data_IF_719636114504
#
_entry.id   IF_719636114504
#
_cell.length_a   1.000
_cell.length_b   1.000
_cell.length_c   1.000
_cell.angle_alpha   90.00
_cell.angle_beta   90.00
_cell.angle_gamma   90.00
#
_symmetry.space_group_name_H-M   'P 1'
#
loop_
_entity.id
_entity.type
_entity.pdbx_description
1 polymer ?
#
# COMPACT_ATOMS: atom_id res chain seq x y z
N UNK A 1 -30.89 -1.81 24.13
CA UNK A 1 -30.96 -3.22 22.93
C UNK A 1 -30.99 -2.95 21.28
N UNK A 2 -32.11 -2.57 21.32
CA UNK A 2 -31.83 -2.13 19.85
C UNK A 2 -30.40 -1.19 19.08
N UNK A 3 -30.42 -0.47 19.74
CA UNK A 3 -29.06 0.07 19.47
C UNK A 3 -27.92 -0.06 19.42
N UNK A 4 -27.96 -1.19 20.30
CA UNK A 4 -26.57 -2.38 20.71
C UNK A 4 -26.85 -3.10 19.38
N UNK A 5 -27.91 -3.92 19.04
CA UNK A 5 -27.51 -5.01 17.82
C UNK A 5 -27.25 -3.88 16.40
N UNK A 6 -27.89 -2.48 16.57
CA UNK A 6 -27.31 -1.60 15.12
C UNK A 6 -26.03 -1.27 15.87
N UNK A 7 -25.36 -1.40 16.47
CA UNK A 7 -23.95 -1.10 16.66
C UNK A 7 -23.43 -2.38 16.46
N UNK A 8 -23.31 -3.77 16.48
CA UNK A 8 -22.86 -4.59 16.27
C UNK A 8 -22.04 -5.25 14.66
N UNK A 9 -23.01 -4.32 13.83
CA UNK A 9 -22.60 -4.81 12.30
C UNK A 9 -22.86 -3.09 11.35
N UNK A 10 -22.54 -3.23 10.12
CA UNK A 10 -22.41 -2.25 9.42
C UNK A 10 -23.58 -2.73 8.48
N UNK A 11 -25.20 -2.37 8.77
CA UNK A 11 -25.77 -2.77 8.59
C UNK A 11 -26.47 -1.88 6.90
N UNK A 12 -27.00 -2.14 5.86
CA UNK A 12 -26.52 -1.26 4.73
C UNK A 12 -27.68 -0.22 5.23
N UNK A 13 -28.49 -0.34 5.52
CA UNK A 13 -29.97 0.26 5.40
C UNK A 13 -29.49 1.49 6.48
N UNK A 14 -28.59 1.50 7.88
CA UNK A 14 -29.04 2.21 8.73
C UNK A 14 -27.25 2.77 8.32
N UNK A 15 -26.62 2.45 7.16
CA UNK A 15 -25.18 3.24 7.00
C UNK A 15 -25.62 4.65 6.41
N UNK A 16 -24.98 5.54 6.84
CA UNK A 16 -24.89 6.72 6.57
C UNK A 16 -23.72 7.99 6.28
N UNK A 17 -23.28 8.56 5.46
CA UNK A 17 -22.34 9.18 5.17
C UNK A 17 -22.95 11.00 5.46
N UNK A 18 -21.96 11.67 6.10
CA UNK A 18 -22.06 12.80 6.17
C UNK A 18 -21.07 13.94 6.44
N UNK A 19 -21.16 14.91 5.62
CA UNK A 19 -19.46 15.81 5.88
C UNK A 19 -19.82 16.39 7.27
N UNK A 20 -18.30 16.02 7.66
CA UNK A 20 -18.31 16.89 9.08
C UNK A 20 -18.60 18.22 9.31
N UNK A 21 -19.13 18.65 10.23
CA UNK A 21 -18.77 20.14 10.90
C UNK A 21 -17.96 20.47 11.54
N UNK A 22 -16.83 21.23 11.36
CA UNK A 22 -15.97 21.72 11.77
C UNK A 22 -16.60 22.97 12.87
N UNK A 23 -15.43 22.32 14.40
CA UNK A 23 -15.98 22.96 15.64
C UNK A 23 -15.02 23.78 16.03
N UNK A 24 -13.35 23.79 15.20
CA UNK A 24 -12.18 25.00 15.33
C UNK A 24 -11.93 24.10 16.84
N UNK A 25 -10.35 24.68 17.30
CA UNK A 25 -9.82 24.72 18.48
C UNK A 25 -9.83 23.17 18.44
N UNK A 26 -8.83 22.51 18.13
CA UNK A 26 -8.03 21.30 17.99
C UNK A 26 -7.70 20.54 19.19
N UNK A 27 -7.79 19.60 19.86
CA UNK A 27 -7.03 19.15 21.01
C UNK A 27 -5.28 19.20 20.31
N UNK A 28 -4.28 19.36 21.57
CA UNK A 28 -2.82 19.21 21.21
C UNK A 28 -2.64 17.83 20.45
N UNK A 29 -2.20 17.53 19.12
CA UNK A 29 -1.37 16.46 17.84
C UNK A 29 -2.51 16.38 17.20
N UNK A 30 -3.78 17.35 17.00
CA UNK A 30 -5.12 16.75 15.99
C UNK A 30 -5.12 18.39 15.20
N UNK A 31 -5.20 17.86 14.05
CA UNK A 31 -5.17 19.33 12.92
C UNK A 31 -6.91 19.66 13.02
N UNK A 32 -7.84 18.75 13.65
CA UNK A 32 -9.23 18.94 13.24
C UNK A 32 -10.11 18.41 14.24
N UNK A 33 -11.20 19.23 14.48
CA UNK A 33 -12.09 18.72 15.95
C UNK A 33 -13.85 19.09 15.34
N UNK A 34 -14.07 18.01 15.11
CA UNK A 34 -15.78 17.93 14.13
C UNK A 34 -16.65 17.33 15.52
N UNK A 35 -18.09 17.74 15.05
CA UNK A 35 -19.38 18.02 16.01
C UNK A 35 -19.28 16.23 15.79
N UNK A 36 -19.96 15.49 17.08
CA UNK A 36 -20.11 14.28 16.97
C UNK A 36 -21.97 13.96 16.53
N UNK A 37 -22.57 13.67 15.38
CA UNK A 37 -23.72 13.83 14.81
C UNK A 37 -24.75 12.82 15.98
N UNK A 38 -26.09 13.99 16.57
CA UNK A 38 -26.51 13.07 17.65
C UNK A 38 -27.43 11.32 17.60
N UNK A 39 -27.78 11.95 16.22
CA UNK A 39 -28.24 10.12 15.14
C UNK A 39 -26.93 9.39 15.38
N UNK A 40 -25.97 8.92 15.32
CA UNK A 40 -24.98 7.95 15.38
C UNK A 40 -25.18 6.95 16.76
N UNK A 41 -25.02 5.68 16.01
CA UNK A 41 -25.37 4.59 17.03
C UNK A 41 -23.66 4.62 16.69
N UNK A 42 -23.33 4.67 16.57
CA UNK A 42 -21.46 3.88 15.88
C UNK A 42 -20.61 4.07 14.77
N UNK A 43 -19.52 4.86 15.32
CA UNK A 43 -18.50 5.45 13.75
C UNK A 43 -18.38 4.18 13.12
N UNK A 44 -17.85 3.90 11.81
CA UNK A 44 -17.32 2.84 11.04
C UNK A 44 -16.19 3.22 10.72
N UNK A 45 -16.19 4.73 10.04
CA UNK A 45 -15.23 5.11 9.49
C UNK A 45 -15.25 6.88 9.20
N UNK A 46 -13.76 7.45 9.25
CA UNK A 46 -13.42 8.32 8.43
C UNK A 46 -12.83 8.41 7.20
N UNK A 47 -13.33 9.32 5.95
CA UNK A 47 -13.21 9.00 4.88
C UNK A 47 -12.42 10.97 4.13
N UNK A 48 -11.84 10.76 3.12
CA UNK A 48 -11.60 12.04 2.71
C UNK A 48 -12.57 12.62 1.57
N UNK A 49 -12.85 13.79 1.78
CA UNK A 49 -13.90 14.05 0.64
C UNK A 49 -14.35 13.52 -0.28
N UNK A 50 -12.60 13.32 -1.32
CA UNK A 50 -12.56 13.02 -2.85
C UNK A 50 -13.45 11.45 -2.81
N UNK A 51 -13.18 10.32 -1.41
CA UNK A 51 -13.11 9.13 -1.47
C UNK A 51 -14.63 8.79 -1.67
N UNK A 52 -15.22 7.86 -2.49
CA UNK A 52 -16.78 7.74 -2.40
C UNK A 52 -16.79 6.18 -2.37
N UNK A 53 -15.99 5.13 -2.43
CA UNK A 53 -15.82 3.92 -2.33
C UNK A 53 -16.44 3.26 -0.75
N UNK A 54 -15.93 2.17 -0.09
CA UNK A 54 -16.17 2.04 0.81
C UNK A 54 -14.81 1.97 1.97
N UNK A 55 -15.26 2.31 3.03
CA UNK A 55 -13.70 2.59 3.91
C UNK A 55 -12.46 0.94 3.85
N UNK A 56 -13.30 -0.34 3.42
CA UNK A 56 -12.52 -1.18 3.35
C UNK A 56 -11.74 -1.71 2.20
N UNK A 57 -11.75 -0.48 1.14
CA UNK A 57 -10.61 -0.42 0.30
C UNK A 57 -9.51 0.48 0.22
N UNK A 58 -9.91 1.46 1.27
CA UNK A 58 -8.58 2.60 1.79
C UNK A 58 -7.77 2.58 2.10
N UNK A 59 -6.64 2.00 1.23
CA UNK A 59 -5.32 1.57 1.96
C UNK A 59 -4.79 2.60 2.86
N UNK A 60 -4.91 4.02 2.82
CA UNK A 60 -4.51 4.73 4.33
C UNK A 60 -5.82 5.37 4.77
N UNK A 61 -6.07 4.35 6.06
CA UNK A 61 -7.54 4.92 6.88
C UNK A 61 -7.31 6.32 7.11
N UNK A 62 -7.51 7.19 7.55
CA UNK A 62 -7.56 8.69 8.56
C UNK A 62 -7.84 8.02 9.52
N UNK A 63 -6.45 8.11 10.58
CA UNK A 63 -6.67 8.34 12.21
C UNK A 63 -7.37 9.35 12.91
N UNK A 64 -8.92 8.88 13.50
CA UNK A 64 -9.51 9.48 14.30
C UNK A 64 -9.12 8.95 15.87
N UNK A 65 -10.10 9.99 16.60
CA UNK A 65 -10.38 9.68 18.06
C UNK A 65 -11.55 10.60 18.29
N UNK A 66 -12.52 9.60 19.15
CA UNK A 66 -13.38 10.09 19.79
C UNK A 66 -13.33 10.75 21.27
N UNK A 67 -12.95 12.14 21.50
CA UNK A 67 -13.39 13.12 22.00
C UNK A 67 -14.61 13.42 23.29
N UNK A 68 -14.31 13.87 24.48
CA UNK A 68 -15.25 15.08 24.80
C UNK A 68 -15.39 16.56 24.56
N UNK A 69 -16.35 16.99 24.51
CA UNK A 69 -15.94 18.58 24.72
C UNK A 69 -15.38 18.93 26.13
N UNK A 70 -15.43 20.44 26.38
CA UNK A 70 -14.45 20.75 27.33
C UNK A 70 -15.81 20.95 28.29
N UNK A 71 -16.76 20.69 28.00
CA UNK A 71 -17.96 21.33 29.03
C UNK A 71 -18.26 19.50 29.40
N UNK A 72 -18.13 18.98 28.89
CA UNK A 72 -18.04 17.01 28.80
C UNK A 72 -19.31 16.37 28.46
N UNK A 73 -20.01 18.03 28.03
CA UNK A 73 -22.09 17.52 27.55
C UNK A 73 -21.91 16.80 26.10
N UNK A 74 -20.73 16.59 25.81
CA UNK A 74 -20.79 16.33 23.79
C UNK A 74 -19.32 15.12 24.11
N UNK A 75 -19.76 14.69 22.76
CA UNK A 75 -18.49 13.89 21.99
C UNK A 75 -18.06 14.63 20.89
N UNK A 76 -17.18 14.47 20.85
CA UNK A 76 -16.42 15.14 19.39
C UNK A 76 -15.47 14.21 18.55
N UNK A 77 -15.26 14.68 17.33
CA UNK A 77 -14.18 13.73 17.03
C UNK A 77 -13.24 14.53 16.37
N UNK A 78 -11.74 13.86 16.68
CA UNK A 78 -10.38 14.82 16.59
C UNK A 78 -9.78 14.03 15.51
N UNK A 79 -9.44 14.57 13.96
CA UNK A 79 -8.93 13.67 13.07
C UNK A 79 -7.98 15.10 12.47
N UNK A 80 -7.42 14.33 11.46
CA UNK A 80 -5.86 14.84 10.82
C UNK A 80 -6.27 15.51 9.48
N UNK A 81 -7.69 14.75 8.83
CA UNK A 81 -8.48 14.73 7.65
C UNK A 81 -9.07 16.33 7.55
N UNK A 82 -9.03 17.04 6.75
CA UNK A 82 -9.66 18.66 6.25
C UNK A 82 -10.80 17.98 5.55
N UNK A 83 -12.03 18.38 5.58
CA UNK A 83 -13.53 18.22 5.48
C UNK A 83 -14.00 16.53 5.50
N UNK A 84 -13.48 16.44 6.03
CA UNK A 84 -13.25 14.64 6.99
C UNK A 84 -15.32 14.35 6.46
N UNK A 85 -15.68 13.44 6.02
CA UNK A 85 -16.75 12.59 5.77
C UNK A 85 -16.88 11.25 6.47
N UNK A 86 -17.66 11.63 7.63
CA UNK A 86 -17.85 10.63 8.80
C UNK A 86 -18.86 9.20 7.41
N UNK A 87 -18.38 8.27 7.78
CA UNK A 87 -19.27 7.14 7.73
C UNK A 87 -19.66 6.54 8.85
N UNK A 88 -20.85 5.85 8.92
CA UNK A 88 -21.89 5.69 10.22
C UNK A 88 -22.72 5.37 10.36
N UNK A 89 -23.46 4.21 11.00
CA UNK A 89 -24.47 3.69 11.68
C UNK A 89 -25.24 4.88 12.05
N UNK A 90 -26.42 4.31 11.73
CA UNK A 90 -27.77 5.74 12.06
C UNK A 90 -28.59 5.08 12.74
N UNK A 91 -28.53 5.78 14.30
CA UNK A 91 -29.40 5.26 14.85
C UNK A 91 -31.29 5.80 14.44
N UNK A 92 -31.80 4.36 13.58
CA UNK A 92 -32.77 4.12 12.72
C UNK A 92 -34.26 3.95 14.10
N UNK A 93 -35.41 4.74 14.33
CA UNK A 93 -36.51 4.53 14.94
C UNK A 93 -37.26 3.65 14.06
N UNK A 94 -37.17 4.11 13.03
CA UNK A 94 -38.92 3.32 12.07
C UNK A 94 -38.91 2.07 12.17
N UNK A 95 -39.54 1.32 12.52
CA UNK A 95 -39.39 -0.24 12.26
C UNK A 95 -39.81 -0.59 10.52
N UNK A 96 -40.26 0.68 9.73
CA UNK A 96 -40.47 0.19 8.00
C UNK A 96 -39.07 0.45 7.44
N UNK A 97 -37.93 0.31 8.28
CA UNK A 97 -37.00 0.88 7.41
C UNK A 97 -35.98 -0.66 8.01
N UNK A 98 -36.54 -1.33 8.97
CA UNK A 98 -35.88 -2.96 9.12
C UNK A 98 -35.67 -3.67 8.65
N UNK A 99 -34.45 -4.26 7.60
CA UNK A 99 -34.35 -5.37 6.60
C UNK A 99 -34.57 -6.90 7.70
N UNK A 100 -34.77 -7.69 6.68
CA UNK A 100 -35.04 -8.73 7.65
C UNK A 100 -33.92 -9.52 9.01
N UNK A 101 -33.00 -9.60 8.05
CA UNK A 101 -32.04 -10.04 9.01
C UNK A 101 -31.76 -9.33 10.07
N UNK A 102 -32.01 -7.94 10.39
CA UNK A 102 -31.79 -6.95 11.45
C UNK A 102 -33.34 -7.50 12.48
N UNK A 103 -34.62 -7.96 11.56
CA UNK A 103 -35.57 -8.07 12.96
C UNK A 103 -35.48 -9.52 12.97
N UNK A 104 -34.77 -10.53 12.65
CA UNK A 104 -33.95 -11.67 13.21
C UNK A 104 -33.06 -11.50 13.91
N UNK A 105 -31.84 -10.49 14.02
CA UNK A 105 -30.46 -10.39 14.96
C UNK A 105 -31.41 -9.78 16.47
N UNK A 106 -32.39 -8.80 16.41
CA UNK A 106 -32.87 -8.13 17.47
C UNK A 106 -34.04 -9.15 18.32
N UNK A 107 -34.25 -10.46 17.29
CA UNK A 107 -35.38 -10.76 17.88
C UNK A 107 -34.22 -12.49 18.76
N UNK A 108 -33.10 -13.00 18.34
CA UNK A 108 -32.42 -13.33 18.93
C UNK A 108 -31.98 -12.79 19.84
N UNK A 109 -31.21 -12.06 19.60
CA UNK A 109 -30.76 -10.97 20.91
C UNK A 109 -31.52 -10.69 21.89
N UNK A 110 -33.03 -10.36 22.03
CA UNK A 110 -33.57 -10.48 22.73
C UNK A 110 -33.98 -11.65 23.54
N UNK A 111 -34.44 -12.64 22.91
CA UNK A 111 -34.47 -14.08 23.36
C UNK A 111 -33.43 -14.59 24.36
N UNK A 112 -32.05 -13.78 24.05
CA UNK A 112 -30.95 -14.37 24.92
C UNK A 112 -30.97 -13.72 26.28
N UNK A 113 -31.08 -12.06 26.28
CA UNK A 113 -31.44 -11.41 27.37
C UNK A 113 -32.38 -11.54 28.31
N UNK A 114 -34.14 -12.66 28.04
CA UNK A 114 -34.83 -12.71 28.53
C UNK A 114 -34.90 -14.37 29.25
N UNK A 115 -34.40 -15.03 27.93
CA UNK A 115 -34.09 -16.45 28.61
C UNK A 115 -33.28 -16.69 29.83
N UNK A 116 -32.46 -15.74 30.21
CA UNK A 116 -31.42 -16.08 31.72
C UNK A 116 -31.91 -15.53 32.88
N UNK A 117 -32.67 -14.80 33.32
CA UNK A 117 -33.89 -13.94 34.36
C UNK A 117 -35.36 -15.44 34.06
N UNK A 118 -35.79 -15.79 32.71
CA UNK A 118 -36.97 -16.47 32.84
C UNK A 118 -36.46 -18.29 33.41
N UNK A 119 -35.70 -18.66 32.47
CA UNK A 119 -35.95 -20.29 32.09
C UNK A 119 -34.77 -20.40 33.17
N UNK A 120 -33.56 -19.93 34.08
CA UNK A 120 -32.77 -20.55 34.96
C UNK A 120 -31.77 -21.23 34.17
N UNK A 121 -31.75 -21.58 32.71
CA UNK A 121 -30.92 -22.64 32.25
C UNK A 121 -30.36 -21.69 31.07
N UNK A 122 -28.68 -22.21 31.55
CA UNK A 122 -27.84 -21.57 30.75
C UNK A 122 -27.52 -21.74 29.37
N UNK A 123 -28.08 -23.13 29.21
CA UNK A 123 -27.93 -23.51 27.67
C UNK A 123 -28.64 -22.92 26.60
N UNK A 124 -30.13 -22.55 27.17
CA UNK A 124 -30.98 -21.69 26.27
C UNK A 124 -30.39 -20.50 26.05
N UNK A 125 -29.65 -19.71 26.89
CA UNK A 125 -29.29 -18.37 26.58
C UNK A 125 -27.73 -18.61 25.99
N UNK A 126 -27.31 -19.54 26.34
CA UNK A 126 -26.08 -19.87 25.08
C UNK A 126 -26.49 -20.32 23.60
N UNK A 127 -27.31 -20.87 23.99
CA UNK A 127 -27.99 -21.28 21.87
C UNK A 127 -28.33 -19.90 21.04
N UNK A 128 -29.35 -19.41 22.16
CA UNK A 128 -29.59 -18.10 21.91
C UNK A 128 -28.73 -17.19 21.33
N UNK A 129 -27.95 -17.20 21.81
CA UNK A 129 -26.53 -16.06 21.87
C UNK A 129 -25.83 -16.77 20.28
N UNK A 130 -25.51 -18.05 20.29
CA UNK A 130 -24.79 -18.68 19.04
C UNK A 130 -26.05 -18.24 18.47
N UNK A 131 -27.02 -18.45 17.84
CA UNK A 131 -27.85 -18.48 16.76
C UNK A 131 -27.63 -16.67 16.63
N UNK A 132 -27.62 -15.99 17.22
CA UNK A 132 -27.48 -14.28 17.04
C UNK A 132 -26.18 -14.23 16.27
N UNK A 133 -25.30 -14.57 16.95
CA UNK A 133 -23.70 -14.82 16.25
C UNK A 133 -24.09 -15.22 14.89
N UNK A 134 -24.63 -16.08 14.29
CA UNK A 134 -25.05 -16.57 13.00
C UNK A 134 -25.45 -15.78 12.06
N UNK A 135 -26.78 -15.15 12.48
CA UNK A 135 -27.60 -14.23 12.09
C UNK A 135 -26.63 -12.78 11.37
N UNK A 136 -25.61 -12.32 12.70
CA UNK A 136 -24.43 -10.93 12.37
C UNK A 136 -23.51 -11.67 11.40
N UNK A 137 -23.32 -13.16 10.84
CA UNK A 137 -22.56 -13.21 9.74
C UNK A 137 -22.93 -13.22 8.63
N UNK A 138 -24.22 -13.91 8.56
CA UNK A 138 -25.05 -13.93 7.18
C UNK A 138 -25.32 -12.56 6.91
N UNK A 139 -25.67 -11.73 7.70
CA UNK A 139 -25.95 -10.57 7.44
C UNK A 139 -24.49 -9.31 6.97
N UNK A 140 -23.50 -9.59 7.52
CA UNK A 140 -22.02 -9.47 7.31
C UNK A 140 -22.06 -10.10 5.32
N UNK A 141 -22.18 -10.99 5.34
CA UNK A 141 -22.35 -11.46 3.55
C UNK A 141 -22.97 -11.13 3.07
N UNK A 142 -24.15 -10.76 2.99
CA UNK A 142 -24.98 -10.32 2.55
C UNK A 142 -25.18 -8.87 2.06
N UNK A 143 -24.63 -8.42 3.01
CA UNK A 143 -24.24 -7.07 3.02
C UNK A 143 -23.22 -6.52 1.65
N UNK A 144 -22.28 -7.51 1.44
CA UNK A 144 -20.86 -7.48 0.68
C UNK A 144 -21.16 -7.90 -0.21
N UNK A 145 -22.93 -8.73 -0.47
CA UNK A 145 -22.77 -9.05 -1.88
C UNK A 145 -24.03 -8.02 -2.41
N UNK A 146 -24.50 -7.41 -1.75
CA UNK A 146 -25.59 -6.14 -2.08
C UNK A 146 -24.95 -4.77 -2.33
N UNK A 147 -23.43 -4.55 -1.82
CA UNK A 147 -22.61 -3.81 -2.13
C UNK A 147 -22.07 -3.85 -3.44
N UNK A 148 -22.71 -3.90 -5.04
CA UNK A 148 -21.68 -3.73 -6.12
C UNK A 148 -21.40 -2.28 -6.04
N UNK A 149 -19.81 -2.42 -5.96
CA UNK A 149 -18.87 -1.11 -5.98
C UNK A 149 -18.10 -1.59 -7.50
N UNK A 150 -18.58 -0.38 -8.53
CA UNK A 150 -17.42 0.11 -9.58
C UNK A 150 -16.09 -0.07 -9.14
N UNK A 151 -15.59 -1.13 -9.91
CA UNK A 151 -13.66 -1.15 -9.74
C UNK A 151 -13.42 0.30 -10.11
N UNK A 152 -12.91 0.90 -8.86
CA UNK A 152 -12.71 2.77 -9.40
C UNK A 152 -11.57 2.19 -9.58
N UNK A 153 -11.12 2.43 -11.27
CA UNK A 153 -9.83 2.67 -11.38
C UNK A 153 -9.36 3.85 -10.51
N UNK A 154 -7.98 3.63 -10.00
CA UNK A 154 -7.37 3.95 -9.28
C UNK A 154 -7.42 5.57 -10.11
N UNK A 155 -7.70 7.20 -9.57
CA UNK A 155 -7.32 8.22 -9.65
C UNK A 155 -6.76 8.56 -8.47
N UNK A 156 -5.90 8.78 -8.81
CA UNK A 156 -4.49 9.37 -7.55
C UNK A 156 -5.24 11.22 -6.97
N UNK A 157 -4.74 11.78 -6.38
CA UNK A 157 -4.79 13.38 -6.24
C UNK A 157 -3.92 14.22 -7.28
N UNK A 158 -4.85 14.69 -7.44
CA UNK A 158 -4.89 15.77 -8.68
C UNK A 158 -3.49 16.81 -8.38
N UNK A 159 -2.75 16.04 -9.32
CA UNK A 159 -1.72 16.83 -9.92
C UNK A 159 -1.70 17.04 -11.19
N UNK A 160 -1.99 18.31 -11.74
CA UNK A 160 -1.82 18.89 -13.48
C UNK A 160 -0.56 18.22 -13.98
N UNK A 161 -1.12 16.94 -14.87
CA UNK A 161 -0.43 16.59 -15.87
C UNK A 161 -0.14 15.13 -16.67
N UNK A 162 -1.09 14.59 -18.14
CA UNK A 162 -0.94 13.91 -18.28
C UNK A 162 -1.24 11.75 -17.85
N UNK A 163 -2.65 12.03 -17.52
CA UNK A 163 -2.83 11.02 -17.05
C UNK A 163 -2.97 9.94 -18.37
N UNK A 164 -1.97 8.87 -18.72
CA UNK A 164 -1.94 7.95 -19.57
C UNK A 164 -2.34 6.80 -17.99
N UNK A 165 -3.47 6.18 -18.39
CA UNK A 165 -3.68 5.35 -17.37
C UNK A 165 -2.44 3.78 -17.41
N UNK A 166 -2.04 3.91 -16.48
CA UNK A 166 -1.03 2.84 -16.29
C UNK A 166 -1.81 1.41 -15.24
N UNK A 167 -2.07 0.85 -16.66
CA UNK A 167 -2.87 -0.39 -16.03
C UNK A 167 -1.60 -0.92 -15.73
N UNK A 168 -1.31 -1.93 -14.54
CA UNK A 168 -0.11 -2.66 -14.59
C UNK A 168 -0.75 -3.96 -14.75
N UNK A 169 -0.11 -4.04 -16.10
CA UNK A 169 0.18 -5.61 -16.59
C UNK A 169 1.00 -6.56 -15.80
N UNK A 170 0.69 -7.65 -14.89
CA UNK A 170 1.64 -8.45 -14.28
C UNK A 170 2.00 -9.18 -15.35
N UNK A 171 3.54 -8.73 -15.58
CA UNK A 171 4.76 -9.40 -16.11
C UNK A 171 5.37 -10.38 -15.57
N UNK A 172 5.07 -11.65 -16.08
CA UNK A 172 5.38 -12.87 -15.59
C UNK A 172 6.75 -13.17 -15.40
N UNK A 173 7.51 -12.57 -16.53
CA UNK A 173 8.71 -12.95 -16.79
C UNK A 173 9.88 -12.01 -17.48
N UNK A 174 10.70 -11.94 -17.63
CA UNK A 174 11.71 -10.93 -18.46
C UNK A 174 12.82 -11.68 -19.50
N UNK A 175 12.95 -13.15 -19.16
CA UNK A 175 13.58 -13.94 -20.01
C UNK A 175 13.74 -13.93 -21.34
N UNK A 176 12.65 -12.97 -21.63
CA UNK A 176 13.03 -12.66 -23.73
C UNK A 176 13.51 -11.22 -24.01
N UNK A 177 14.44 -10.67 -22.60
CA UNK A 177 15.21 -9.93 -23.18
C UNK A 177 14.90 -8.51 -24.19
N UNK A 178 15.44 -7.37 -24.39
CA UNK A 178 15.28 -6.20 -25.21
C UNK A 178 14.70 -6.43 -26.52
N UNK A 179 13.43 -6.35 -26.79
CA UNK A 179 12.96 -6.88 -28.43
C UNK A 179 13.47 -5.21 -29.38
N UNK A 180 13.45 -5.51 -30.52
CA UNK A 180 13.65 -4.56 -31.27
C UNK A 180 12.56 -3.83 -31.73
N UNK A 181 13.29 -2.29 -32.07
CA UNK A 181 12.34 -1.30 -32.05
C UNK A 181 11.38 -1.46 -32.90
N UNK A 182 11.33 -2.41 -34.16
CA UNK A 182 10.62 -2.66 -35.45
C UNK A 182 9.43 -3.44 -35.12
N UNK A 183 9.41 -4.11 -33.53
CA UNK A 183 8.44 -5.56 -32.79
C UNK A 183 7.96 -4.60 -31.89
N UNK A 184 7.67 -3.31 -31.23
CA UNK A 184 7.32 -2.84 -30.60
C UNK A 184 5.49 -2.70 -30.79
N UNK A 185 5.10 -2.76 -31.87
CA UNK A 185 3.76 -3.27 -31.86
C UNK A 185 3.10 -3.88 -32.13
N UNK A 186 4.17 -5.53 -32.00
CA UNK A 186 3.64 -7.00 -32.06
C UNK A 186 3.05 -7.26 -30.58
N UNK A 187 1.98 -6.89 -30.01
CA UNK A 187 1.83 -7.03 -28.82
C UNK A 187 0.98 -9.01 -28.89
N UNK A 188 0.91 -9.17 -30.21
CA UNK A 188 0.66 -10.87 -30.48
C UNK A 188 1.59 -11.86 -29.96
N UNK A 189 2.66 -10.88 -30.74
CA UNK A 189 4.21 -12.20 -29.70
C UNK A 189 4.14 -12.76 -28.71
N UNK A 190 3.94 -14.01 -28.59
CA UNK A 190 4.38 -14.79 -27.10
C UNK A 190 5.41 -13.87 -26.34
N UNK A 191 6.30 -13.57 -27.18
CA UNK A 191 7.90 -13.05 -26.72
C UNK A 191 7.95 -11.66 -26.25
N UNK A 192 6.59 -10.85 -26.81
CA UNK A 192 6.14 -9.47 -26.55
C UNK A 192 5.54 -9.46 -24.89
N UNK A 193 5.19 -10.82 -24.12
CA UNK A 193 5.06 -10.62 -23.55
C UNK A 193 5.99 -10.79 -22.14
N UNK A 194 7.11 -11.38 -22.84
CA UNK A 194 8.57 -12.37 -21.41
C UNK A 194 9.47 -10.86 -21.98
N UNK A 195 9.81 -10.47 -22.96
CA UNK A 195 10.54 -9.57 -23.25
C UNK A 195 10.53 -8.15 -22.74
N UNK A 196 11.44 -7.13 -22.58
CA UNK A 196 11.57 -5.34 -22.10
C UNK A 196 11.92 -4.35 -23.66
N UNK A 197 11.24 -3.56 -23.53
CA UNK A 197 11.11 -2.46 -24.76
C UNK A 197 12.94 -1.87 -24.65
N UNK A 198 13.11 -1.96 -23.15
CA UNK A 198 14.73 -1.03 -23.02
C UNK A 198 15.35 -1.86 -22.06
N UNK A 199 16.49 -2.24 -22.07
CA UNK A 199 17.05 -3.29 -20.93
C UNK A 199 18.40 -1.91 -20.51
N UNK A 200 18.52 -1.31 -18.82
CA UNK A 200 19.57 -0.57 -19.10
C UNK A 200 20.44 -0.77 -17.53
N UNK A 201 21.70 -1.25 -17.67
CA UNK A 201 22.38 -1.24 -16.16
C UNK A 201 21.87 -2.83 -15.70
N UNK A 202 21.44 -3.70 -16.52
CA UNK A 202 20.15 -5.11 -16.38
C UNK A 202 21.07 -6.06 -16.45
N UNK A 203 21.03 -7.38 -16.36
CA UNK A 203 21.50 -8.53 -16.86
C UNK A 203 19.85 -9.59 -16.61
N UNK A 204 19.81 -9.84 -17.86
CA UNK A 204 18.32 -10.88 -17.81
C UNK A 204 19.07 -11.95 -17.35
N UNK A 205 18.14 -12.52 -16.10
CA UNK A 205 18.91 -14.02 -16.15
C UNK A 205 17.83 -15.17 -17.03
N UNK A 206 18.70 -16.45 -17.31
CA UNK A 206 17.34 -17.50 -17.93
C UNK A 206 16.51 -17.85 -17.13
N UNK A 207 16.30 -17.33 -15.62
CA UNK A 207 15.29 -18.11 -14.94
C UNK A 207 13.58 -17.29 -15.21
N UNK A 208 13.80 -16.04 -15.76
CA UNK A 208 12.65 -14.78 -16.03
C UNK A 208 12.84 -13.68 -14.97
N UNK A 209 13.97 -13.93 -14.45
CA UNK A 209 14.74 -12.63 -13.28
C UNK A 209 15.46 -11.77 -14.09
N UNK A 210 15.63 -10.39 -13.65
CA UNK A 210 16.84 -9.36 -13.92
C UNK A 210 17.39 -9.16 -12.57
N UNK A 211 18.70 -8.98 -12.47
CA UNK A 211 19.86 -8.47 -11.63
C UNK A 211 20.36 -6.89 -12.62
N UNK A 212 20.88 -6.09 -11.42
CA UNK A 212 21.50 -5.23 -11.44
C UNK A 212 23.03 -5.89 -12.23
N UNK A 213 23.50 -4.94 -13.45
CA UNK A 213 24.78 -5.40 -13.80
C UNK A 213 25.81 -4.84 -12.71
N UNK A 214 26.46 -5.86 -12.58
CA UNK A 214 27.66 -5.51 -11.08
C UNK A 214 28.43 -4.40 -11.90
N UNK A 215 28.08 -3.35 -10.22
CA UNK A 215 28.74 -2.00 -10.93
C UNK A 215 30.70 -2.16 -10.81
N UNK A 216 30.91 -0.71 -11.28
CA UNK A 216 32.49 -0.35 -11.20
C UNK A 216 32.45 0.19 -9.90
N UNK A 217 33.34 -0.73 -9.00
CA UNK A 217 34.27 -0.29 -7.38
C UNK A 217 35.05 0.62 -7.86
N UNK A 218 34.85 1.64 -7.00
CA UNK A 218 36.00 3.04 -7.00
C UNK A 218 37.45 2.56 -5.90
N UNK A 219 38.50 2.09 -6.86
CA UNK A 219 39.48 1.43 -6.28
C UNK A 219 40.45 2.79 -6.21
N UNK A 220 40.56 4.19 -6.74
CA UNK A 220 41.55 5.28 -6.64
C UNK A 220 41.37 6.12 -7.89
N UNK A 221 42.05 7.26 -7.65
CA UNK A 221 42.10 7.82 -9.00
C UNK A 221 43.32 7.44 -9.84
N UNK A 222 43.48 7.72 -11.23
CA UNK A 222 44.35 7.77 -11.86
C UNK A 222 45.77 8.72 -11.77
N UNK A 223 46.53 8.32 -12.13
CA UNK A 223 47.78 9.36 -11.80
C UNK A 223 47.50 10.64 -11.91
N UNK A 224 46.94 10.97 -13.65
CA UNK A 224 46.62 12.32 -13.91
C UNK A 224 45.13 12.46 -14.11
N UNK A 225 44.52 13.26 -13.72
CA UNK A 225 43.29 13.40 -13.18
C UNK A 225 42.52 14.67 -14.78
N UNK A 226 43.49 14.75 -15.56
CA UNK A 226 43.54 15.90 -16.60
C UNK A 226 43.41 15.22 -17.79
N UNK A 227 44.16 13.72 -17.62
CA UNK A 227 44.20 12.98 -19.06
C UNK A 227 43.25 11.56 -19.07
N UNK A 228 43.07 11.37 -20.45
CA UNK A 228 42.34 10.03 -20.50
C UNK A 228 42.91 9.01 -19.94
N UNK A 229 42.51 8.38 -19.06
CA UNK A 229 43.13 6.67 -19.05
C UNK A 229 42.04 5.69 -18.82
N UNK A 230 42.48 4.23 -19.35
CA UNK A 230 41.44 3.40 -19.80
C UNK A 230 42.26 2.03 -19.13
N UNK A 231 41.33 1.06 -18.24
CA UNK A 231 41.34 0.06 -17.84
C UNK A 231 41.49 -1.16 -18.08
N UNK A 232 41.86 -2.41 -18.70
CA UNK A 232 42.15 -3.24 -19.41
C UNK A 232 42.33 -4.42 -18.59
N UNK A 233 41.40 -5.77 -18.12
CA UNK A 233 41.55 -6.75 -17.68
C UNK A 233 42.36 -7.53 -18.14
N UNK A 234 43.47 -7.95 -16.84
CA UNK A 234 44.55 -8.88 -17.70
C UNK A 234 44.78 -9.80 -16.93
N UNK A 235 44.42 -10.96 -17.38
CA UNK A 235 44.32 -12.45 -16.64
C UNK A 235 45.82 -13.21 -16.62
N UNK A 236 46.86 -13.32 -15.89
CA UNK A 236 48.18 -14.01 -15.85
C UNK A 236 48.03 -15.48 -15.61
N UNK A 237 46.87 -16.02 -14.53
CA UNK A 237 46.18 -17.23 -14.21
C UNK A 237 45.27 -17.33 -13.89
N UNK A 238 44.70 -18.48 -13.29
CA UNK A 238 43.55 -18.88 -13.13
C UNK A 238 43.16 -18.82 -11.42
N UNK A 239 44.17 -18.28 -10.34
CA UNK A 239 44.61 -17.72 -9.69
C UNK A 239 44.80 -16.21 -9.33
N UNK A 240 45.31 -15.99 -10.30
CA UNK A 240 46.26 -14.35 -10.47
C UNK A 240 45.36 -13.24 -11.42
N UNK A 241 44.47 -12.60 -11.24
CA UNK A 241 43.70 -11.55 -12.18
C UNK A 241 44.41 -10.17 -11.10
N UNK A 242 44.54 -9.33 -13.00
CA UNK A 242 45.19 -7.95 -12.64
C UNK A 242 44.56 -7.17 -13.68
N UNK A 243 44.22 -6.17 -13.19
CA UNK A 243 43.80 -4.68 -14.11
C UNK A 243 44.89 -4.35 -14.61
N UNK A 244 45.13 -3.40 -15.81
CA UNK A 244 46.14 -2.37 -16.22
C UNK A 244 45.55 -1.35 -16.36
N UNK A 245 45.76 -0.21 -15.68
CA UNK A 245 45.69 1.07 -15.75
C UNK A 245 46.65 1.37 -16.82
N UNK A 246 46.17 1.69 -17.84
CA UNK A 246 46.74 2.46 -18.85
C UNK A 246 46.32 3.88 -19.04
N UNK A 247 47.64 4.89 -18.98
CA UNK A 247 47.20 6.46 -19.48
C UNK A 247 48.42 7.09 -19.79
N UNK A 248 48.87 8.11 -19.91
CA UNK A 248 49.50 9.09 -20.86
C UNK A 248 51.26 9.07 -20.74
N UNK A 249 51.72 7.71 -21.60
CA UNK A 249 52.87 7.62 -21.34
C UNK A 249 53.55 6.44 -20.31
N UNK A 250 52.57 6.25 -19.83
CA UNK A 250 52.59 4.91 -18.15
C UNK A 250 51.57 4.19 -18.29
N UNK A 251 51.81 2.78 -17.65
CA UNK A 251 50.43 1.62 -17.02
C UNK A 251 51.35 1.38 -15.49
N UNK A 252 49.87 1.34 -14.91
CA UNK A 252 50.30 0.82 -13.74
C UNK A 252 49.38 -0.52 -13.82
N UNK A 253 49.80 -1.49 -12.43
CA UNK A 253 48.83 -2.60 -12.38
C UNK A 253 48.21 -2.55 -10.67
N UNK A 254 47.28 -3.30 -10.91
CA UNK A 254 46.08 -3.30 -10.04
C UNK A 254 45.78 -4.79 -9.91
N UNK A 255 45.93 -5.11 -8.67
CA UNK A 255 45.67 -6.41 -8.06
C UNK A 255 44.45 -6.48 -6.86
N UNK A 256 43.96 -7.61 -6.33
CA UNK A 256 42.84 -7.44 -5.35
C UNK A 256 42.13 -5.92 -5.29
N UNK A 257 42.03 -5.48 -5.75
CA UNK A 257 41.53 -3.93 -5.14
C UNK A 257 42.61 -2.70 -4.69
N UNK A 258 43.60 -3.04 -5.07
CA UNK A 258 44.80 -2.12 -4.61
C UNK A 258 45.75 -2.17 -5.73
N UNK A 259 46.46 -1.18 -6.14
CA UNK A 259 47.92 -0.81 -6.66
C UNK A 259 48.75 -1.65 -6.70
N UNK A 260 49.36 -2.22 -7.23
CA UNK A 260 50.87 -2.93 -6.67
C UNK A 260 51.89 -2.15 -6.63
N UNK A 261 52.48 -1.98 -5.22
CA UNK A 261 53.71 -1.41 -5.17
C UNK A 261 54.58 -2.37 -4.45
N UNK A 262 55.48 -1.75 -5.06
CA UNK A 262 57.19 -2.43 -5.00
C UNK A 262 57.73 -1.26 -3.85
N UNK A 263 58.77 -1.69 -2.61
CA UNK A 263 59.09 -0.84 -1.92
C UNK A 263 58.46 0.30 -1.58
N UNK A 264 56.90 0.18 -1.36
CA UNK A 264 56.24 1.79 -1.14
C UNK A 264 55.61 2.56 -2.21
N UNK A 265 56.76 2.32 -3.29
CA UNK A 265 56.37 3.38 -4.61
C UNK A 265 55.16 2.38 -5.59
N UNK A 266 54.43 3.00 -6.19
CA UNK A 266 53.55 1.97 -7.06
C UNK A 266 54.33 1.78 -8.07
N UNK A 267 54.35 0.29 -9.06
CA UNK A 267 54.37 -0.38 -10.07
C UNK A 267 54.69 0.59 -10.76
N UNK A 268 54.75 1.52 -11.62
CA UNK A 268 54.69 2.12 -12.30
C UNK A 268 55.79 1.94 -13.64
N UNK A 269 55.74 1.49 -15.16
CA UNK A 269 56.35 1.99 -16.24
C UNK A 269 56.15 2.65 -17.23
N UNK A 270 57.33 3.05 -17.87
CA UNK A 270 56.71 4.32 -18.57
C UNK A 270 57.02 3.43 -20.09
N UNK A 271 55.65 4.38 -20.84
CA UNK A 271 55.82 3.49 -22.20
C UNK A 271 55.94 5.17 -22.99
N UNK A 272 56.92 4.60 -23.87
CA UNK A 272 57.64 5.58 -24.81
C UNK A 272 56.76 5.46 -25.98
N UNK A 273 56.31 6.61 -26.55
CA UNK A 273 55.34 6.64 -27.85
C UNK A 273 55.87 5.85 -29.06
N UNK A 274 55.62 5.42 -30.02
CA UNK A 274 56.28 5.40 -31.19
C UNK A 274 55.67 6.57 -32.10
#
# INVERSE_FOLDING_TARGET
>A
MRDAVLADNDWNFAMSRVVLADLGDPAPGWLFRYQYPTDCARISAILPKWFTGSHIVLQDKPVFEVGSNEDGTGRVIHTNESQAVLLYVKSITDPTMFDALFADALSWRMAAEIAMPIAANASLGQQAMANYQQVLTAAMQRSLDEAHEPQQAMSGPCQCEDLLMAYSLVQPSLAGGEISPSLYGRIDLEKYQTSLRRCRNFIVRQSGGIENRPGFRFLGSAKYADRYCRLIPFQFSVSQTYALELGDHYFRVWSNGALVTDGGSPVEVATHGR
#
